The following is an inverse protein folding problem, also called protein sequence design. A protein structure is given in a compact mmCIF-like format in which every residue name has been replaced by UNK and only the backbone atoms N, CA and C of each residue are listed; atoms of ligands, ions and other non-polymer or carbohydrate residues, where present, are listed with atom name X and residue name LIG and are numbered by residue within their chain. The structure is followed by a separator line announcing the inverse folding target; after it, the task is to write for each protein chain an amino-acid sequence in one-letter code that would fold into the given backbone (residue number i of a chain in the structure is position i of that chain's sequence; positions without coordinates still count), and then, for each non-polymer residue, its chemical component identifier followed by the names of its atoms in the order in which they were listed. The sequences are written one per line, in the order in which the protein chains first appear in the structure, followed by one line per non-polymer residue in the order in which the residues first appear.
data_IF_599586568633
#
_entry.id   IF_599586568633
#
_cell.length_a   1.000
_cell.length_b   1.000
_cell.length_c   1.000
_cell.angle_alpha   90.00
_cell.angle_beta   90.00
_cell.angle_gamma   90.00
#
_symmetry.space_group_name_H-M   'P 1'
#
loop_
_entity.id
_entity.type
_entity.pdbx_description
1 polymer ?
#
# COMPACT_ATOMS: atom_id res chain seq x y z
N UNK A 1 2.57 -2.81 0.15
CA UNK A 1 3.14 -3.77 1.05
C UNK A 1 1.60 -4.50 1.91
N UNK A 2 2.63 -5.53 2.77
CA UNK A 2 1.87 -6.46 3.80
C UNK A 2 0.38 -5.52 4.40
N UNK A 3 0.95 -4.19 5.47
CA UNK A 3 0.07 -3.76 5.95
C UNK A 3 -0.16 -2.51 5.57
N UNK A 4 0.84 -1.94 4.69
CA UNK A 4 0.77 -0.23 3.88
C UNK A 4 1.95 0.60 4.63
N UNK A 5 2.51 -0.16 5.94
CA UNK A 5 3.61 0.83 6.40
C UNK A 5 4.89 0.81 5.60
N UNK A 6 5.46 -0.48 5.22
CA UNK A 6 6.82 0.04 4.21
C UNK A 6 6.26 0.74 3.12
N UNK A 7 5.72 0.43 1.91
CA UNK A 7 4.80 1.37 1.21
C UNK A 7 4.74 2.83 0.95
N UNK A 8 4.31 3.25 2.47
CA UNK A 8 4.37 4.56 2.71
C UNK A 8 6.00 5.07 3.08
N UNK A 9 6.23 4.23 3.30
CA UNK A 9 8.24 4.99 3.42
C UNK A 9 8.90 5.14 2.00
N UNK A 10 8.48 4.18 0.96
CA UNK A 10 8.50 4.21 -0.14
C UNK A 10 7.77 5.03 -1.24
N UNK A 11 6.39 5.49 -1.09
CA UNK A 11 5.83 6.74 -1.27
C UNK A 11 6.36 8.43 -0.60
N UNK A 12 7.16 8.26 0.35
CA UNK A 12 7.34 9.28 0.74
C UNK A 12 9.02 9.41 0.29
N UNK A 13 9.68 9.00 -0.19
CA UNK A 13 10.69 9.06 -0.60
C UNK A 13 10.92 8.96 -1.94
N UNK A 14 9.44 8.34 -2.67
CA UNK A 14 9.23 8.69 -4.11
C UNK A 14 8.87 10.04 -4.51
N UNK A 15 8.36 10.64 -3.75
CA UNK A 15 7.45 12.43 -3.85
C UNK A 15 8.73 13.13 -2.79
N UNK A 16 9.66 13.08 -2.75
CA UNK A 16 11.10 13.43 -2.15
C UNK A 16 11.81 13.56 -3.15
N UNK A 17 11.62 12.20 -4.21
CA UNK A 17 12.32 12.36 -5.98
C UNK A 17 11.46 12.76 -6.76
N UNK A 18 10.48 14.03 -6.41
CA UNK A 18 9.47 14.67 -7.50
C UNK A 18 8.41 13.47 -8.25
N UNK A 19 8.00 12.22 -7.84
CA UNK A 19 7.10 11.58 -7.96
C UNK A 19 5.80 12.35 -7.49
N UNK A 20 5.07 13.16 -8.16
CA UNK A 20 4.32 13.73 -7.06
C UNK A 20 2.72 12.79 -6.91
N UNK A 21 2.83 11.85 -8.13
CA UNK A 21 1.49 10.66 -8.10
C UNK A 21 1.79 9.47 -7.87
N UNK A 22 2.89 9.33 -6.45
CA UNK A 22 3.58 8.15 -6.14
C UNK A 22 2.03 8.38 -4.78
N UNK A 23 1.36 6.98 -4.28
CA UNK A 23 0.15 6.85 -3.67
C UNK A 23 0.24 5.32 -2.83
N UNK A 24 0.22 5.48 -1.71
CA UNK A 24 0.08 3.88 -0.74
C UNK A 24 -1.49 3.69 -0.71
N UNK A 25 -1.36 2.27 -0.57
CA UNK A 25 -2.64 1.81 -0.03
C UNK A 25 -2.18 1.34 1.10
N UNK A 26 -3.86 2.30 1.82
CA UNK A 26 -4.00 2.10 3.13
C UNK A 26 -4.29 0.64 4.01
N UNK A 27 -3.64 0.11 4.68
CA UNK A 27 -3.58 -1.24 5.45
C UNK A 27 -3.32 -2.44 4.46
N UNK A 28 -2.73 -1.88 3.49
CA UNK A 28 -1.66 -2.86 2.21
C UNK A 28 -2.70 -3.99 1.88
N UNK A 29 -2.19 -5.12 1.48
CA UNK A 29 -3.05 -6.20 1.01
C UNK A 29 -3.87 -7.17 1.94
N UNK A 30 -3.60 -6.46 3.03
CA UNK A 30 -4.73 -7.43 3.85
C UNK A 30 -5.86 -6.06 4.08
N UNK A 31 -6.05 -5.33 4.09
CA UNK A 31 -7.12 -4.59 3.48
C UNK A 31 -7.48 -4.32 2.63
N UNK A 32 -7.19 -4.78 1.30
CA UNK A 32 -7.88 -4.75 -0.11
C UNK A 32 -8.30 -6.31 0.40
N UNK A 33 -8.05 -7.26 0.40
CA UNK A 33 -8.11 -8.56 0.99
C UNK A 33 -9.70 -8.50 1.83
N UNK A 34 -9.68 -7.57 2.78
CA UNK A 34 -10.51 -7.73 3.82
C UNK A 34 -11.99 -6.77 3.16
N UNK A 35 -11.47 -5.69 2.28
CA UNK A 35 -13.02 -5.00 1.70
C UNK A 35 -13.07 -4.82 0.40
N UNK A 36 -12.36 -5.41 -0.69
CA UNK A 36 -12.17 -5.61 -1.88
C UNK A 36 -12.75 -6.90 -2.41
N UNK A 37 -11.73 -7.52 -2.25
CA UNK A 37 -11.59 -9.24 -2.70
C UNK A 37 -10.87 -10.17 -1.68
N UNK A 38 -12.39 -10.56 -1.19
CA UNK A 38 -11.61 -11.88 0.24
C UNK A 38 -11.60 -13.45 -0.47
N UNK A 39 -11.75 -13.65 -1.56
CA UNK A 39 -11.19 -14.92 -2.12
C UNK A 39 -9.95 -14.84 -2.09
N UNK A 40 -9.20 -13.96 -2.05
CA UNK A 40 -7.42 -13.64 -2.06
C UNK A 40 -6.70 -14.33 -1.17
N UNK A 41 -5.83 -15.27 -1.16
CA UNK A 41 -5.36 -15.74 0.13
C UNK A 41 -4.96 -14.80 1.16
N UNK A 42 -5.22 -14.54 2.46
CA UNK A 42 -4.74 -13.96 3.34
C UNK A 42 -3.49 -14.31 4.17
N UNK A 43 -2.21 -13.95 4.00
CA UNK A 43 -0.63 -14.36 4.48
C UNK A 43 -0.16 -13.30 5.20
#
# INVERSE_FOLDING_TARGET
CKSGVRSAKAVKLLREAGFADAANLKGGILAWIENVDPSLPKY
#
